data_IF_438853976169
#
_entry.id   IF_438853976169
#
_cell.length_a   1.000
_cell.length_b   1.000
_cell.length_c   1.000
_cell.angle_alpha   90.00
_cell.angle_beta   90.00
_cell.angle_gamma   90.00
#
_symmetry.space_group_name_H-M   'P 1'
#
loop_
_entity.id
_entity.type
_entity.pdbx_description
1 polymer ?
#
# COMPACT_ATOMS: atom_id res chain seq x y z
N UNK A 1 -0.35 1.23 -13.87
CA UNK A 1 -0.09 2.65 -13.44
C UNK A 1 1.67 2.70 -13.06
N UNK A 2 2.77 3.27 -13.07
CA UNK A 2 3.89 3.29 -12.70
C UNK A 2 4.00 4.00 -11.63
N UNK A 3 5.00 4.39 -10.73
CA UNK A 3 5.32 5.06 -9.61
C UNK A 3 5.04 6.72 -9.63
N UNK A 4 4.89 7.16 -11.33
CA UNK A 4 4.63 8.87 -11.47
C UNK A 4 3.29 8.99 -11.03
N UNK A 5 2.27 8.10 -11.91
CA UNK A 5 1.04 8.07 -11.34
C UNK A 5 0.43 7.82 -10.36
N UNK A 6 1.18 6.77 -9.78
CA UNK A 6 1.06 6.66 -8.25
C UNK A 6 1.21 8.04 -7.16
N UNK A 7 2.26 8.53 -7.30
CA UNK A 7 2.49 9.71 -6.89
C UNK A 7 1.61 10.75 -7.11
N UNK A 8 0.95 10.63 -7.71
CA UNK A 8 -0.02 11.70 -8.66
C UNK A 8 -1.29 11.31 -7.26
N UNK A 9 -1.58 10.16 -7.26
CA UNK A 9 -3.06 9.72 -6.38
C UNK A 9 -2.96 9.42 -4.78
N UNK A 10 -1.47 9.17 -4.72
CA UNK A 10 -0.93 9.13 -3.35
C UNK A 10 -0.41 10.42 -2.77
N UNK A 11 -0.57 11.05 -1.71
CA UNK A 11 0.05 11.63 -0.98
C UNK A 11 1.18 11.39 -0.11
N UNK A 12 1.07 10.36 0.08
CA UNK A 12 2.47 9.78 0.74
C UNK A 12 4.21 9.67 0.12
N UNK A 13 4.78 9.80 0.60
CA UNK A 13 6.28 10.10 0.08
C UNK A 13 7.24 9.66 1.09
N UNK A 14 8.53 9.17 0.18
CA UNK A 14 9.53 8.68 0.88
C UNK A 14 9.82 9.29 2.64
N UNK A 15 9.69 8.42 3.40
CA UNK A 15 9.77 6.72 3.75
C UNK A 15 9.05 6.18 3.86
N UNK A 16 7.41 6.69 3.36
CA UNK A 16 6.38 5.91 3.73
C UNK A 16 5.15 6.00 2.52
N UNK A 17 6.17 5.91 1.17
CA UNK A 17 5.69 5.43 0.40
C UNK A 17 5.96 4.56 -0.46
N UNK A 18 4.95 3.54 -0.18
CA UNK A 18 5.29 1.71 -0.15
C UNK A 18 4.63 0.71 -1.03
N UNK A 19 3.93 1.92 -2.38
CA UNK A 19 3.28 0.60 -3.94
C UNK A 19 3.90 1.64 -4.88
N UNK A 20 4.78 0.48 -5.38
CA UNK A 20 5.51 0.76 -6.97
C UNK A 20 5.13 0.64 -7.84
N UNK A 21 4.35 0.26 -8.03
CA UNK A 21 3.33 -0.13 -9.26
C UNK A 21 2.03 -0.80 -8.89
N UNK A 22 1.18 -0.20 -9.45
CA UNK A 22 -0.28 -0.57 -9.88
C UNK A 22 -0.12 -1.34 -11.55
N UNK A 23 -1.25 -2.93 -11.23
CA UNK A 23 -1.09 -4.06 -12.39
C UNK A 23 -1.83 -3.55 -12.92
N UNK A 24 -3.55 -3.46 -12.20
CA UNK A 24 -4.77 -3.85 -12.21
C UNK A 24 -5.99 -2.32 -11.32
N UNK A 25 -6.59 -1.48 -11.75
CA UNK A 25 -7.96 -0.97 -11.46
C UNK A 25 -8.91 -0.97 -11.72
N UNK A 26 -9.99 -1.86 -11.35
CA UNK A 26 -11.53 -1.86 -11.39
C UNK A 26 -12.04 -1.02 -10.28
N UNK A 27 -12.52 -0.17 -11.16
CA UNK A 27 -12.65 1.45 -10.15
C UNK A 27 -14.02 1.16 -9.31
N UNK A 28 -14.17 0.88 -7.97
CA UNK A 28 -15.45 0.32 -7.45
C UNK A 28 -15.61 -1.07 -6.95
N UNK A 29 -14.35 -1.76 -7.51
CA UNK A 29 -13.95 -3.42 -7.15
C UNK A 29 -13.23 -3.96 -6.73
N UNK A 30 -11.95 -3.55 -7.61
CA UNK A 30 -10.49 -4.11 -7.13
C UNK A 30 -9.32 -3.44 -7.53
N UNK A 31 -7.98 -3.68 -6.94
CA UNK A 31 -6.84 -3.47 -7.12
C UNK A 31 -5.92 -4.28 -7.16
N UNK A 32 -5.09 -4.63 -7.78
CA UNK A 32 -3.84 -4.90 -8.00
C UNK A 32 -2.40 -4.48 -8.04
N UNK A 33 -1.59 -4.25 -6.76
CA UNK A 33 -0.34 -3.31 -6.95
C UNK A 33 0.93 -4.49 -6.39
N UNK A 34 1.74 -3.84 -6.65
CA UNK A 34 3.34 -4.30 -6.15
C UNK A 34 3.81 -3.54 -5.47
N UNK A 35 4.61 -3.85 -4.36
CA UNK A 35 5.32 -3.98 -3.36
C UNK A 35 6.68 -4.57 -3.61
N UNK A 36 8.18 -4.06 -3.90
CA UNK A 36 9.24 -4.38 -4.14
C UNK A 36 9.89 -4.20 -2.58
N UNK A 37 10.64 -5.30 -2.34
CA UNK A 37 11.34 -5.52 -0.98
C UNK A 37 12.66 -5.34 -1.09
N UNK A 38 13.46 -4.47 -0.89
CA UNK A 38 14.91 -3.93 -1.01
C UNK A 38 15.55 -3.44 0.00
N UNK A 39 16.83 -4.54 0.42
CA UNK A 39 17.82 -4.58 1.50
C UNK A 39 18.00 -3.12 1.47
N UNK A 40 17.69 -1.82 0.77
CA UNK A 40 18.64 -0.32 0.82
C UNK A 40 16.88 -0.17 1.44
N UNK A 41 16.28 -0.73 1.79
CA UNK A 41 15.57 0.22 2.34
C UNK A 41 15.30 0.70 4.10
N UNK A 42 14.82 2.10 4.65
CA UNK A 42 15.32 2.76 5.60
C UNK A 42 15.16 1.72 6.82
N UNK A 43 14.11 0.88 6.57
CA UNK A 43 13.65 0.51 8.02
C UNK A 43 14.42 -1.13 8.26
N UNK A 44 14.57 -1.60 7.47
CA UNK A 44 15.82 -2.85 7.23
C UNK A 44 17.39 -2.72 8.22
N UNK A 45 17.97 -1.57 8.15
CA UNK A 45 18.84 -1.29 9.40
C UNK A 45 18.40 -1.97 11.22
N UNK A 46 17.25 -1.50 11.44
CA UNK A 46 16.65 -1.54 12.25
C UNK A 46 15.74 -3.20 12.43
N UNK A 47 15.09 -3.35 11.80
CA UNK A 47 14.52 -4.64 11.67
C UNK A 47 14.86 -5.77 11.00
N UNK A 48 15.73 -6.59 11.03
CA UNK A 48 17.18 -6.30 12.68
C UNK A 48 18.22 -6.42 11.93
N UNK A 49 19.13 -5.98 12.49
CA UNK A 49 20.44 -5.50 11.98
C UNK A 49 21.28 -6.49 11.76
N UNK A 50 20.94 -8.14 11.99
CA UNK A 50 21.64 -9.03 11.34
C UNK A 50 20.42 -10.33 10.37
N UNK A 51 19.48 -9.83 10.52
CA UNK A 51 17.98 -10.35 10.12
C UNK A 51 16.95 -9.49 9.48
N UNK A 52 16.94 -9.48 8.12
CA UNK A 52 16.44 -8.09 7.48
C UNK A 52 14.98 -9.09 7.18
N UNK A 53 13.82 -8.25 7.71
CA UNK A 53 12.35 -9.01 7.51
C UNK A 53 11.77 -7.92 7.99
N UNK A 54 11.04 -7.52 6.52
CA UNK A 54 10.28 -6.69 6.62
C UNK A 54 8.87 -6.68 7.43
N UNK A 55 9.07 -5.49 8.46
CA UNK A 55 7.69 -4.72 9.08
C UNK A 55 6.67 -5.43 9.19
N UNK A 56 5.40 -6.33 10.10
CA UNK A 56 4.50 -6.90 9.27
C UNK A 56 3.52 -5.35 9.46
N UNK A 57 3.66 -4.65 9.74
CA UNK A 57 3.28 -3.05 10.58
C UNK A 57 3.43 -2.43 8.21
N UNK A 58 4.41 -2.63 8.40
CA UNK A 58 4.92 -2.16 6.96
C UNK A 58 3.72 -2.95 5.84
N UNK A 59 3.44 -4.14 5.54
CA UNK A 59 2.79 -4.57 4.73
C UNK A 59 1.57 -3.93 5.09
N UNK A 60 0.76 -3.94 6.27
CA UNK A 60 -0.58 -3.64 6.29
C UNK A 60 -0.49 -2.15 5.99
N UNK A 61 -0.17 -1.81 5.92
CA UNK A 61 0.52 0.29 5.41
C UNK A 61 0.47 0.25 3.89
N UNK A 62 1.36 -0.48 2.88
CA UNK A 62 1.30 -0.73 2.21
C UNK A 62 -0.14 -1.24 1.13
N UNK A 63 -0.77 -2.25 1.88
CA UNK A 63 -2.01 -2.93 1.55
C UNK A 63 -3.08 -1.53 2.06
N UNK A 64 -3.39 -0.60 2.94
CA UNK A 64 -4.17 0.41 2.86
C UNK A 64 -3.66 1.17 2.31
N UNK A 65 -2.08 1.61 1.40
CA UNK A 65 -2.27 2.67 0.39
C UNK A 65 -2.51 1.94 -0.98
N UNK A 66 -2.25 0.79 -1.43
CA UNK A 66 -3.12 0.30 -2.25
C UNK A 66 -4.33 0.11 -2.21
N UNK A 67 -5.29 -0.08 -1.12
CA UNK A 67 -6.87 0.56 -1.24
C UNK A 67 -7.16 1.95 -1.33
N UNK A 68 -6.08 2.99 -0.78
CA UNK A 68 -6.18 4.00 -1.12
C UNK A 68 -6.02 4.43 -2.81
N UNK A 69 -5.00 3.67 -3.87
CA UNK A 69 -5.28 3.96 -4.99
C UNK A 69 -6.57 3.27 -5.54
N UNK A 70 -7.30 2.40 -5.24
CA UNK A 70 -8.44 1.81 -5.49
C UNK A 70 -9.69 3.45 -5.10
N UNK A 71 -9.88 3.81 -3.81
CA UNK A 71 -10.60 4.95 -3.28
C UNK A 71 -10.44 5.98 -4.58
N UNK A 72 -9.62 6.60 -4.83
CA UNK A 72 -9.25 7.80 -5.93
C UNK A 72 -9.98 7.20 -7.18
N UNK A 73 -9.46 5.84 -7.67
CA UNK A 73 -9.93 5.83 -9.11
C UNK A 73 -11.22 5.57 -9.38
N UNK A 74 -12.10 5.48 -7.94
CA UNK A 74 -13.36 5.26 -7.79
C UNK A 74 -14.04 6.29 -7.93
N UNK A 75 -13.96 7.26 -6.65
CA UNK A 75 -14.51 8.73 -6.31
C UNK A 75 -13.07 9.99 -6.81
N UNK A 76 -13.61 10.77 -8.08
CA UNK A 76 -12.68 11.52 -8.72
C UNK A 76 -12.07 13.02 -7.41
N UNK A 77 -13.71 12.87 -6.87
CA UNK A 77 -13.56 13.79 -5.70
C UNK A 77 -12.45 14.16 -4.60
N UNK A 78 -12.00 13.25 -4.39
CA UNK A 78 -10.91 12.36 -3.59
C UNK A 78 -9.36 13.12 -4.24
N UNK A 79 -9.26 13.31 -5.61
CA UNK A 79 -8.44 14.38 -5.65
C UNK A 79 -8.19 15.63 -5.49
N UNK A 80 -9.18 16.19 -4.59
CA UNK A 80 -8.88 18.20 -4.43
C UNK A 80 -7.86 17.89 -3.46
N UNK A 81 -6.88 19.11 -3.36
CA UNK A 81 -5.92 18.86 -2.90
C UNK A 81 -6.12 19.26 -1.21
N UNK A 82 -5.62 18.34 -0.35
CA UNK A 82 -5.88 18.11 0.80
C UNK A 82 -6.91 16.91 1.23
N UNK A 83 -7.31 16.76 0.50
CA UNK A 83 -7.82 15.36 1.02
C UNK A 83 -6.90 14.51 1.03
N UNK A 84 -7.65 13.49 2.85
CA UNK A 84 -6.76 12.30 3.18
C UNK A 84 -7.25 11.39 3.55
N UNK A 85 -6.74 10.35 2.88
CA UNK A 85 -7.57 9.13 3.27
C UNK A 85 -6.98 8.67 4.72
N UNK A 86 -7.63 8.40 5.25
CA UNK A 86 -7.74 8.31 6.69
C UNK A 86 -7.66 6.23 6.94
N UNK A 87 -6.35 5.93 7.37
CA UNK A 87 -6.69 4.52 7.48
C UNK A 87 -7.36 4.33 9.37
N UNK A 88 -8.64 4.15 9.63
CA UNK A 88 -9.63 3.63 10.68
C UNK A 88 -8.95 2.87 11.18
N UNK A 89 -8.81 1.24 10.94
CA UNK A 89 -8.70 0.21 11.37
C UNK A 89 -8.54 -0.63 10.74
N UNK A 90 -8.14 -2.20 11.03
CA UNK A 90 -8.32 -3.33 10.34
C UNK A 90 -8.33 -4.26 11.56
N UNK A 91 -8.97 -5.64 10.55
CA UNK A 91 -9.90 -6.75 11.00
C UNK A 91 -9.24 -7.97 10.80
N UNK A 92 -8.88 -9.29 11.94
CA UNK A 92 -8.62 -10.04 10.66
C UNK A 92 -7.64 -10.55 10.40
N UNK A 93 -6.29 -9.54 10.71
CA UNK A 93 -4.89 -9.68 10.48
C UNK A 93 -4.57 -10.57 10.88
N UNK A 94 -3.50 -11.55 9.63
CA UNK A 94 -2.77 -12.42 9.99
C UNK A 94 -1.40 -12.38 9.28
N UNK A 95 -0.49 -12.70 9.75
CA UNK A 95 0.73 -12.73 9.21
C UNK A 95 1.10 -14.44 8.57
N UNK A 96 1.51 -14.96 7.97
CA UNK A 96 1.86 -16.41 7.35
C UNK A 96 3.27 -16.72 7.37
N UNK A 97 4.13 -16.16 6.52
CA UNK A 97 5.40 -15.96 6.80
C UNK A 97 6.21 -14.28 6.85
N UNK A 98 8.03 -14.72 6.88
CA UNK A 98 8.08 -13.66 6.89
C UNK A 98 8.75 -13.07 5.34
N UNK A 99 8.58 -11.79 5.27
CA UNK A 99 9.00 -11.48 3.78
C UNK A 99 10.20 -10.82 4.20
N UNK A 100 11.36 -10.83 3.08
CA UNK A 100 12.29 -10.41 3.16
C UNK A 100 12.77 -9.84 2.08
N UNK A 101 14.54 -8.95 2.12
CA UNK A 101 14.75 -8.46 0.80
C UNK A 101 14.70 -9.39 -0.83
N UNK A 102 14.52 -8.95 -1.47
CA UNK A 102 14.27 -9.58 -2.74
C UNK A 102 12.81 -10.18 -2.81
N UNK A 103 11.58 -9.95 -2.20
CA UNK A 103 10.87 -10.61 -2.54
C UNK A 103 10.14 -9.35 -3.01
N UNK A 104 8.97 -9.80 -3.78
CA UNK A 104 7.95 -9.38 -4.53
C UNK A 104 6.26 -9.54 -3.90
N UNK A 105 6.01 -8.24 -3.31
CA UNK A 105 4.55 -8.45 -2.41
C UNK A 105 3.57 -8.33 -3.64
N UNK A 106 2.79 -8.72 -4.13
CA UNK A 106 1.65 -8.40 -4.76
C UNK A 106 0.75 -8.50 -4.14
N UNK A 107 0.06 -7.67 -3.73
CA UNK A 107 -1.40 -6.90 -3.57
C UNK A 107 -2.58 -7.22 -4.34
N UNK A 108 -3.74 -7.87 -3.97
CA UNK A 108 -5.00 -8.35 -4.27
C UNK A 108 -6.18 -7.94 -3.26
N UNK A 109 -6.72 -6.32 -3.44
CA UNK A 109 -7.54 -5.93 -2.88
C UNK A 109 -8.82 -5.98 -3.39
N UNK A 110 -9.96 -5.79 -3.03
CA UNK A 110 -10.88 -6.06 -3.51
C UNK A 110 -12.00 -5.33 -2.28
N UNK A 111 -13.03 -4.16 -3.05
CA UNK A 111 -13.81 -3.66 -2.16
C UNK A 111 -14.85 -4.32 -1.59
N UNK A 112 -15.32 -4.82 -0.28
CA UNK A 112 -16.41 -5.23 0.29
C UNK A 112 -17.91 -4.54 0.21
N UNK A 113 -17.40 -3.31 0.53
CA UNK A 113 -18.68 -2.72 0.77
C UNK A 113 -18.29 -1.00 1.07
N UNK A 114 -18.86 0.01 0.56
CA UNK A 114 -18.62 1.57 1.10
C UNK A 114 -19.57 1.72 1.97
N UNK A 115 -19.62 2.46 3.04
CA UNK A 115 -20.50 3.10 3.91
C UNK A 115 -20.06 4.18 4.22
N UNK A 116 -21.04 5.59 3.86
CA UNK A 116 -20.46 6.85 3.77
C UNK A 116 -21.51 6.90 5.69
N UNK A 117 -20.91 7.81 6.41
CA UNK A 117 -21.01 8.14 8.14
C UNK A 117 -22.59 9.01 8.48
#
# INVERSE_FOLDING_TARGET
MDVYEVMKHLPHRYPFLLIDRVLEVVPGESVVAIKNVTINEPFFPGHFPQRPVMPGVMIMEAMAQASGMLAYRTDPSLEEPGSLYFFVGMDKVRFKRQVEPGDQLRFEVNLVRTRRG
#
